data_IF_672992797255
#
_entry.id   IF_672992797255
#
_cell.length_a   1.000
_cell.length_b   1.000
_cell.length_c   1.000
_cell.angle_alpha   90.00
_cell.angle_beta   90.00
_cell.angle_gamma   90.00
#
_symmetry.space_group_name_H-M   'P 1'
#
loop_
_entity.id
_entity.type
_entity.pdbx_description
1 polymer ?
#
# COMPACT_ATOMS: atom_id res chain seq x y z
N UNK A 1 -16.98 0.39 30.71
CA UNK A 1 -15.78 1.48 29.67
C UNK A 1 -16.25 1.54 28.49
N UNK A 2 -16.75 2.93 27.70
CA UNK A 2 -17.01 2.21 26.20
C UNK A 2 -15.50 2.63 25.53
N UNK A 3 -15.28 1.39 24.80
CA UNK A 3 -14.21 1.31 23.77
C UNK A 3 -14.43 2.14 22.60
N UNK A 4 -14.11 3.10 21.74
CA UNK A 4 -14.31 3.87 20.35
C UNK A 4 -13.82 2.92 19.80
N UNK A 5 -13.95 2.91 18.48
CA UNK A 5 -13.40 1.66 17.65
C UNK A 5 -14.17 2.35 16.13
N UNK A 6 -12.66 3.31 15.44
CA UNK A 6 -12.95 3.47 14.14
C UNK A 6 -12.77 2.72 12.92
N UNK A 7 -13.55 2.23 11.98
CA UNK A 7 -13.25 1.09 10.73
C UNK A 7 -13.61 1.50 9.51
N UNK A 8 -11.98 1.54 8.89
CA UNK A 8 -12.16 2.76 7.49
C UNK A 8 -12.98 1.70 6.21
N UNK A 9 -12.31 -0.40 6.23
CA UNK A 9 -13.25 -0.89 5.38
C UNK A 9 -14.30 -1.58 5.37
N UNK A 10 -15.79 -1.39 4.92
CA UNK A 10 -16.85 -2.26 4.92
C UNK A 10 -16.70 -3.66 5.31
N UNK A 11 -15.91 -4.12 4.66
CA UNK A 11 -15.74 -5.80 5.31
C UNK A 11 -14.73 -6.08 6.19
N UNK A 12 -14.10 -4.88 7.17
CA UNK A 12 -13.84 -4.74 8.11
C UNK A 12 -15.09 -4.59 9.32
N UNK A 13 -15.71 -3.98 8.86
CA UNK A 13 -17.15 -3.50 9.82
C UNK A 13 -18.40 -4.40 10.00
N UNK A 14 -18.37 -5.12 9.02
CA UNK A 14 -18.90 -6.23 9.00
C UNK A 14 -18.26 -7.34 9.77
N UNK A 15 -17.09 -7.32 10.21
CA UNK A 15 -16.51 -8.92 11.00
C UNK A 15 -16.36 -8.27 12.54
N UNK A 16 -16.51 -7.08 12.71
CA UNK A 16 -16.42 -6.73 14.09
C UNK A 16 -17.35 -6.95 14.92
N UNK A 17 -17.62 -7.61 16.16
CA UNK A 17 -18.34 -8.25 16.37
C UNK A 17 -17.83 -8.16 17.91
N UNK A 18 -17.72 -6.92 18.74
CA UNK A 18 -16.90 -6.45 20.11
C UNK A 18 -18.42 -5.57 21.12
N UNK A 19 -18.88 -6.62 22.03
CA UNK A 19 -19.52 -6.03 23.02
C UNK A 19 -19.64 -5.12 23.76
N UNK A 20 -18.06 -4.82 23.89
CA UNK A 20 -18.18 -3.18 24.98
C UNK A 20 -17.58 -2.46 23.90
N UNK A 21 -16.98 -2.53 22.17
CA UNK A 21 -17.38 -1.40 21.66
C UNK A 21 -18.14 -0.63 20.61
N UNK A 22 -18.22 0.59 21.00
CA UNK A 22 -18.55 1.91 19.85
C UNK A 22 -18.07 2.07 18.67
N UNK A 23 -18.41 1.29 17.23
CA UNK A 23 -17.76 1.11 16.39
C UNK A 23 -18.21 2.19 15.35
N UNK A 24 -17.69 2.81 14.69
CA UNK A 24 -17.60 4.19 14.07
C UNK A 24 -16.68 3.69 12.49
N UNK A 25 -18.10 3.31 11.76
CA UNK A 25 -17.88 3.48 10.22
C UNK A 25 -17.19 4.21 9.40
N UNK A 26 -16.06 4.54 8.63
CA UNK A 26 -15.24 6.23 8.08
C UNK A 26 -15.01 5.45 6.81
N UNK A 27 -15.75 5.40 5.87
CA UNK A 27 -15.83 4.87 4.73
C UNK A 27 -14.84 5.84 3.64
N UNK A 28 -13.56 5.62 2.99
CA UNK A 28 -12.70 6.21 2.68
C UNK A 28 -11.92 6.96 3.02
N UNK A 29 -11.25 7.86 2.04
CA UNK A 29 -10.27 9.08 1.96
C UNK A 29 -10.44 9.78 3.60
N UNK A 30 -9.42 10.00 5.00
CA UNK A 30 -10.15 11.43 5.43
C UNK A 30 -9.98 12.49 5.59
N UNK A 31 -11.42 13.01 4.76
CA UNK A 31 -11.58 14.68 5.09
C UNK A 31 -12.39 15.61 6.25
N UNK A 32 -12.00 16.30 6.14
CA UNK A 32 -12.31 17.77 7.19
C UNK A 32 -13.25 17.53 7.95
N UNK A 33 -14.90 17.06 7.55
CA UNK A 33 -16.07 16.86 8.04
C UNK A 33 -15.99 15.48 9.13
N UNK A 34 -15.25 14.76 8.43
CA UNK A 34 -14.93 13.26 9.35
C UNK A 34 -14.19 13.54 10.54
N UNK A 35 -13.13 14.48 10.07
CA UNK A 35 -11.86 14.75 12.01
C UNK A 35 -12.71 15.60 12.40
N UNK A 36 -13.60 16.45 11.73
CA UNK A 36 -14.14 17.23 12.88
C UNK A 36 -15.82 16.40 13.39
N UNK A 37 -15.94 15.61 12.89
CA UNK A 37 -17.30 14.37 13.78
C UNK A 37 -16.33 13.77 14.72
N UNK A 38 -15.16 13.18 14.82
CA UNK A 38 -14.40 12.06 15.61
C UNK A 38 -13.79 13.34 16.77
N UNK A 39 -13.31 14.34 16.21
CA UNK A 39 -13.18 15.51 17.19
C UNK A 39 -14.49 15.82 18.62
N UNK A 40 -15.42 16.27 17.96
CA UNK A 40 -16.59 15.89 18.49
C UNK A 40 -16.75 15.30 19.83
N UNK A 41 -17.08 13.44 18.97
CA UNK A 41 -17.30 12.79 20.08
C UNK A 41 -16.04 12.18 21.11
N UNK A 42 -14.82 12.77 20.40
CA UNK A 42 -14.00 13.04 21.85
C UNK A 42 -13.80 13.68 22.69
N UNK A 43 -14.10 15.10 22.40
CA UNK A 43 -14.39 16.08 23.19
C UNK A 43 -15.47 16.14 24.35
N UNK A 44 -16.61 14.94 23.82
CA UNK A 44 -17.40 15.29 24.60
C UNK A 44 -17.89 13.61 25.55
N UNK A 45 -17.12 12.40 25.13
CA UNK A 45 -17.33 11.13 26.14
C UNK A 45 -15.27 11.10 26.60
N UNK A 46 -15.79 10.37 27.62
CA UNK A 46 -15.25 10.64 28.72
C UNK A 46 -14.22 8.61 28.33
N UNK A 47 -13.96 8.85 26.99
CA UNK A 47 -13.66 7.16 26.93
C UNK A 47 -12.04 7.60 26.61
N UNK A 48 -11.36 6.46 27.51
CA UNK A 48 -9.47 6.78 27.80
C UNK A 48 -9.19 6.08 26.45
N UNK A 49 -9.76 4.50 25.31
CA UNK A 49 -8.96 3.94 24.63
C UNK A 49 -9.44 4.43 23.44
N UNK A 50 -8.89 4.52 22.30
CA UNK A 50 -9.46 4.74 20.78
C UNK A 50 -8.58 4.02 19.91
N UNK A 51 -9.07 2.70 19.33
CA UNK A 51 -8.61 2.07 18.18
C UNK A 51 -9.05 2.24 16.91
N UNK A 52 -8.18 1.90 15.70
CA UNK A 52 -8.20 2.12 14.60
C UNK A 52 -7.96 0.96 13.95
N UNK A 53 -9.24 0.28 12.72
CA UNK A 53 -8.82 -0.74 11.99
C UNK A 53 -9.28 -0.52 10.89
N UNK A 54 -8.29 -0.70 9.98
CA UNK A 54 -8.82 -0.16 8.46
C UNK A 54 -7.33 0.14 7.94
N UNK A 55 -7.11 0.56 6.47
CA UNK A 55 -5.87 0.91 5.85
C UNK A 55 -5.51 2.49 6.42
N UNK A 56 -4.39 2.42 6.64
CA UNK A 56 -3.89 3.82 7.37
C UNK A 56 -3.14 4.80 6.87
N UNK A 57 -4.07 5.69 5.67
CA UNK A 57 -3.61 6.66 4.74
C UNK A 57 -2.54 8.19 5.34
N UNK A 58 -1.98 8.36 4.78
CA UNK A 58 -1.06 9.28 5.48
C UNK A 58 -1.85 10.46 6.53
N UNK A 59 -2.93 10.86 5.68
CA UNK A 59 -3.84 11.82 6.23
C UNK A 59 -3.88 10.94 7.98
N UNK A 60 -3.70 9.56 7.84
CA UNK A 60 -4.73 8.71 9.26
C UNK A 60 -3.22 8.79 10.14
N UNK A 61 -2.18 8.79 9.52
CA UNK A 61 -0.88 8.94 10.41
C UNK A 61 -1.02 10.03 11.49
N UNK A 62 -1.83 11.40 10.70
CA UNK A 62 -1.82 12.93 11.60
C UNK A 62 -3.05 12.29 12.66
N UNK A 63 -3.72 11.94 12.89
CA UNK A 63 -4.52 11.98 13.49
C UNK A 63 -4.03 10.78 15.10
N UNK A 64 -3.72 9.44 14.95
CA UNK A 64 -3.44 8.71 15.86
C UNK A 64 -2.50 9.31 16.63
N UNK A 65 -1.59 10.26 16.25
CA UNK A 65 -0.84 11.02 17.30
C UNK A 65 -1.45 12.07 17.97
N UNK A 66 -2.56 12.99 17.85
CA UNK A 66 -2.96 13.99 17.65
C UNK A 66 -4.33 13.16 18.98
N UNK A 67 -4.98 12.00 18.92
CA UNK A 67 -5.64 11.70 20.03
C UNK A 67 -4.89 11.31 21.49
N UNK A 68 -3.99 10.79 21.17
CA UNK A 68 -2.86 10.44 22.44
C UNK A 68 -2.16 12.15 22.79
N UNK A 69 -2.73 12.81 23.77
CA UNK A 69 -2.83 13.79 24.74
C UNK A 69 -1.72 15.05 23.74
N UNK A 70 -2.26 16.22 23.33
CA UNK A 70 -1.74 17.05 23.18
C UNK A 70 -2.64 18.17 22.90
N UNK A 71 -2.89 19.15 24.13
CA UNK A 71 -3.84 20.62 23.82
C UNK A 71 -3.53 21.41 22.55
N UNK A 72 -4.51 21.72 21.88
CA UNK A 72 -4.35 22.63 20.56
C UNK A 72 -4.18 23.99 20.94
N UNK A 73 -3.00 24.60 20.14
CA UNK A 73 -2.73 26.04 20.08
C UNK A 73 -2.75 26.16 18.45
N UNK A 74 -3.63 27.52 18.38
CA UNK A 74 -4.07 28.14 16.94
C UNK A 74 -3.25 28.58 16.20
N UNK A 75 -1.83 28.19 15.88
CA UNK A 75 -0.61 28.89 15.21
C UNK A 75 -0.17 27.73 14.73
N UNK A 76 -0.44 27.59 12.96
CA UNK A 76 0.33 26.43 12.38
C UNK A 76 1.39 26.76 12.03
N UNK A 77 1.99 28.34 11.86
CA UNK A 77 3.44 28.40 12.00
C UNK A 77 4.47 27.66 12.96
N UNK A 78 3.45 28.11 14.53
CA UNK A 78 4.11 27.71 15.30
C UNK A 78 4.25 26.26 15.75
N UNK A 79 3.43 25.77 15.01
CA UNK A 79 2.95 24.15 15.48
C UNK A 79 4.34 23.70 14.34
N UNK A 80 4.37 24.36 13.46
CA UNK A 80 5.40 23.39 12.57
C UNK A 80 6.72 23.71 13.37
N UNK A 81 7.20 25.13 13.79
CA UNK A 81 8.38 25.43 14.34
C UNK A 81 8.39 24.70 15.84
N UNK A 82 7.41 24.38 16.36
CA UNK A 82 7.34 23.40 17.07
C UNK A 82 8.09 21.69 16.64
N UNK A 83 6.99 21.55 15.92
CA UNK A 83 7.32 20.22 15.25
C UNK A 83 8.54 19.95 15.11
N UNK A 84 9.41 20.59 14.28
CA UNK A 84 11.18 21.29 14.25
C UNK A 84 11.78 21.07 15.89
N UNK A 85 11.36 21.94 16.55
CA UNK A 85 11.69 22.11 17.52
C UNK A 85 12.03 20.98 18.64
N UNK A 86 10.91 20.04 18.06
CA UNK A 86 9.92 18.60 19.22
C UNK A 86 11.22 17.66 18.12
N UNK A 87 11.24 17.75 16.65
CA UNK A 87 12.36 16.80 15.82
C UNK A 87 13.59 16.93 16.56
N UNK A 88 14.34 18.23 16.63
CA UNK A 88 15.60 18.61 16.96
C UNK A 88 15.50 18.16 18.48
N UNK A 89 14.46 18.19 19.50
CA UNK A 89 14.50 17.92 20.29
C UNK A 89 14.92 15.92 21.14
N UNK A 90 14.14 15.35 20.34
CA UNK A 90 13.71 13.87 20.40
C UNK A 90 14.83 13.51 19.85
N UNK A 91 15.57 14.19 18.60
CA UNK A 91 16.72 13.63 17.37
C UNK A 91 18.35 14.26 18.01
N UNK A 92 18.31 15.10 18.48
CA UNK A 92 19.70 15.56 19.29
C UNK A 92 20.12 14.58 19.94
N UNK A 93 19.49 13.32 20.97
CA UNK A 93 20.13 12.88 21.38
C UNK A 93 20.41 11.30 20.01
N UNK A 94 21.72 10.81 20.10
CA UNK A 94 22.41 10.28 18.94
C UNK A 94 21.14 9.07 18.64
N UNK A 95 20.29 8.81 17.79
CA UNK A 95 19.14 8.42 17.94
C UNK A 95 19.42 7.44 16.61
N UNK A 96 19.26 6.53 16.01
CA UNK A 96 18.80 5.18 15.56
C UNK A 96 17.77 5.30 14.75
N UNK A 97 18.06 4.79 13.26
CA UNK A 97 17.09 4.45 12.32
C UNK A 97 15.91 4.89 12.06
N UNK A 98 15.21 5.53 11.53
CA UNK A 98 13.55 5.73 11.44
C UNK A 98 12.76 4.50 10.48
N UNK A 99 12.09 4.32 10.85
CA UNK A 99 11.21 3.12 10.43
C UNK A 99 9.51 3.67 9.72
N UNK A 100 9.37 3.79 8.48
CA UNK A 100 8.32 4.32 7.78
C UNK A 100 7.44 3.10 7.67
N UNK A 101 6.20 2.81 7.33
CA UNK A 101 5.60 2.45 6.64
C UNK A 101 4.12 2.83 5.93
N UNK A 102 4.15 2.33 4.68
CA UNK A 102 3.51 3.02 3.22
C UNK A 102 2.24 1.62 2.80
N UNK A 103 1.66 2.41 1.80
CA UNK A 103 0.85 0.98 1.01
C UNK A 103 0.02 1.66 0.06
N UNK A 104 -0.62 1.09 -1.05
CA UNK A 104 -1.45 1.47 -2.22
C UNK A 104 -0.99 2.25 -2.92
N UNK A 105 -0.09 2.14 -2.94
CA UNK A 105 0.84 3.50 -4.02
C UNK A 105 0.72 3.54 -5.21
N UNK A 106 -0.18 2.24 -6.02
CA UNK A 106 -1.57 2.48 -7.39
C UNK A 106 -0.68 3.48 -8.37
N UNK A 107 0.68 3.19 -8.74
CA UNK A 107 1.04 3.93 -9.97
C UNK A 107 1.24 5.61 -9.66
N UNK A 108 1.23 6.22 -8.02
CA UNK A 108 0.98 7.41 -7.57
C UNK A 108 2.53 7.68 -7.54
N UNK A 109 3.79 7.43 -8.52
CA UNK A 109 5.43 7.71 -8.18
C UNK A 109 5.36 9.09 -8.23
N UNK A 110 4.57 9.80 -8.75
CA UNK A 110 5.73 11.27 -8.08
C UNK A 110 4.86 11.81 -7.00
N UNK A 111 3.80 11.49 -6.49
CA UNK A 111 3.30 11.55 -4.80
C UNK A 111 4.16 10.73 -4.07
N UNK A 112 4.83 9.87 -4.68
CA UNK A 112 5.29 8.46 -3.75
C UNK A 112 6.75 9.27 -3.81
N UNK A 113 7.71 9.97 -4.61
CA UNK A 113 8.83 10.88 -4.57
C UNK A 113 8.74 11.68 -3.67
N UNK A 114 7.28 12.56 -3.68
CA UNK A 114 6.86 13.67 -2.98
C UNK A 114 7.36 13.33 -1.67
N UNK A 115 6.70 12.32 -1.35
CA UNK A 115 6.81 11.69 0.43
C UNK A 115 8.00 11.84 0.86
N UNK A 116 8.92 10.52 -0.19
CA UNK A 116 10.58 10.13 0.33
C UNK A 116 11.19 11.62 0.99
N UNK A 117 11.20 12.78 -0.17
CA UNK A 117 11.72 13.94 0.12
C UNK A 117 11.15 14.89 1.10
N UNK A 118 9.99 14.62 1.36
CA UNK A 118 9.36 15.25 2.51
C UNK A 118 9.77 14.95 4.06
N UNK A 119 9.92 13.15 3.91
CA UNK A 119 10.60 12.92 5.07
C UNK A 119 12.00 12.75 5.55
N UNK A 120 12.42 13.26 4.08
CA UNK A 120 14.26 13.16 3.87
C UNK A 120 14.54 11.79 4.22
N UNK A 121 13.71 10.98 3.64
CA UNK A 121 14.66 9.29 3.89
C UNK A 121 15.41 9.44 3.02
N UNK A 122 16.56 8.40 3.89
CA UNK A 122 17.98 8.35 3.66
C UNK A 122 18.24 6.88 3.77
N UNK A 123 19.72 6.69 3.34
CA UNK A 123 20.31 5.24 3.93
C UNK A 123 20.31 4.94 4.86
N UNK A 124 20.18 5.85 5.94
CA UNK A 124 20.02 5.20 7.74
C UNK A 124 18.47 5.27 8.45
N UNK A 125 17.32 5.10 7.42
CA UNK A 125 15.63 4.84 7.53
C UNK A 125 16.01 3.49 6.93
N UNK A 126 14.28 3.08 7.45
CA UNK A 126 13.84 1.83 6.96
C UNK A 126 12.33 2.08 6.04
N UNK A 127 12.02 1.69 5.39
CA UNK A 127 10.43 1.66 4.64
C UNK A 127 10.50 0.53 4.21
N UNK A 128 9.09 0.48 4.83
CA UNK A 128 8.15 -0.81 4.29
C UNK A 128 6.75 -0.53 3.70
N UNK A 129 6.94 -0.65 2.45
CA UNK A 129 5.66 -0.57 1.57
C UNK A 129 5.05 -2.05 1.57
N UNK A 130 3.46 -1.82 1.71
CA UNK A 130 2.95 -2.88 2.46
C UNK A 130 1.88 -3.03 1.22
N UNK A 131 2.37 -3.23 -0.25
CA UNK A 131 1.42 -3.77 -1.07
C UNK A 131 1.08 -2.84 -2.26
N UNK A 132 0.51 -2.82 -3.36
CA UNK A 132 -0.47 -2.47 -4.15
C UNK A 132 0.55 -1.22 -4.96
N UNK A 133 1.46 -1.83 -5.37
CA UNK A 133 2.46 -0.61 -6.32
C UNK A 133 1.66 -0.27 -7.70
N UNK A 134 1.17 -1.00 -8.31
CA UNK A 134 0.73 -0.86 -9.75
C UNK A 134 -1.09 -0.76 -9.63
N UNK A 135 -1.38 -0.64 -10.98
CA UNK A 135 -2.87 -0.10 -11.00
C UNK A 135 -3.30 1.00 -10.87
N UNK A 136 -4.05 1.47 -11.42
CA UNK A 136 -5.38 2.71 -10.93
C UNK A 136 -4.69 3.96 -11.63
N UNK A 137 -3.22 4.25 -10.66
CA UNK A 137 -2.32 5.57 -11.58
C UNK A 137 -2.02 5.53 -13.12
N UNK A 138 -1.46 6.56 -13.40
CA UNK A 138 -1.03 6.36 -14.65
C UNK A 138 0.83 6.29 -14.38
N UNK A 139 1.64 6.06 -13.88
CA UNK A 139 2.56 6.17 -13.92
C UNK A 139 3.86 4.86 -13.57
N UNK A 140 2.92 3.53 -13.79
CA UNK A 140 2.80 2.38 -13.55
C UNK A 140 4.30 1.67 -13.56
N UNK A 141 4.88 2.33 -15.22
CA UNK A 141 6.51 1.92 -15.51
C UNK A 141 7.07 2.81 -14.69
N UNK A 142 7.02 3.88 -14.21
CA UNK A 142 8.29 4.76 -13.03
C UNK A 142 8.27 4.03 -11.74
N UNK A 143 7.15 3.41 -11.39
CA UNK A 143 7.17 2.73 -10.24
C UNK A 143 7.65 1.61 -10.05
N UNK A 144 7.08 0.44 -11.47
CA UNK A 144 7.74 -0.60 -11.33
C UNK A 144 9.56 -0.50 -11.71
N UNK A 145 9.98 0.46 -12.28
CA UNK A 145 11.71 0.88 -12.98
C UNK A 145 12.35 1.43 -11.04
N UNK A 146 11.54 1.80 -10.54
CA UNK A 146 11.89 2.49 -8.51
C UNK A 146 11.63 1.16 -7.99
N UNK A 147 11.09 0.32 -7.99
CA UNK A 147 11.16 -1.02 -7.40
C UNK A 147 12.26 -2.04 -7.96
N UNK A 148 12.36 -2.28 -9.18
CA UNK A 148 13.88 -2.32 -9.59
C UNK A 148 14.77 -1.76 -9.22
N UNK A 149 15.19 -0.87 -9.00
CA UNK A 149 16.14 -0.56 -8.48
C UNK A 149 16.16 0.35 -7.11
N UNK A 150 15.25 -0.68 -6.46
CA UNK A 150 14.86 0.04 -4.66
C UNK A 150 16.36 0.07 -3.85
N UNK A 151 16.59 1.12 -3.19
CA UNK A 151 17.63 0.79 -2.31
C UNK A 151 17.45 -0.81 -1.41
N UNK A 152 18.76 -1.08 -0.36
CA UNK A 152 18.40 -2.02 0.16
C UNK A 152 17.55 -1.89 1.60
N UNK A 153 17.72 -0.59 1.98
CA UNK A 153 16.52 -0.48 3.12
C UNK A 153 14.86 0.07 2.77
N UNK A 154 14.81 -0.51 1.97
CA UNK A 154 13.12 -0.31 1.35
C UNK A 154 12.92 -1.95 1.58
N UNK A 155 11.64 -2.67 2.25
CA UNK A 155 11.53 -3.59 2.05
C UNK A 155 9.88 -3.76 1.79
N UNK A 156 9.71 -4.62 0.42
CA UNK A 156 8.25 -5.02 -0.10
C UNK A 156 7.41 -5.87 0.47
N UNK A 157 6.34 -6.27 0.58
CA UNK A 157 5.02 -6.65 0.98
C UNK A 157 4.32 -6.83 0.17
N UNK A 158 4.12 -8.20 -0.77
CA UNK A 158 2.72 -8.58 -1.72
C UNK A 158 1.92 -8.04 -1.44
N UNK A 159 0.95 -7.23 -1.93
CA UNK A 159 -0.65 -6.88 -1.95
C UNK A 159 -1.40 -8.11 -2.87
N UNK A 160 -2.43 -7.46 -2.87
CA UNK A 160 -3.34 -8.70 -3.93
C UNK A 160 -3.37 -8.14 -5.69
N UNK A 161 -3.18 -6.69 -5.88
CA UNK A 161 -2.87 -6.23 -7.35
C UNK A 161 -1.43 -6.58 -7.94
N UNK A 162 -0.22 -6.85 -6.71
CA UNK A 162 1.12 -7.58 -7.68
C UNK A 162 0.71 -8.48 -7.59
N UNK A 163 -0.39 -9.53 -6.33
CA UNK A 163 -0.13 -11.32 -7.34
C UNK A 163 -1.08 -10.91 -8.53
N UNK A 164 -2.35 -10.04 -8.61
CA UNK A 164 -2.69 -10.50 -10.09
C UNK A 164 -1.92 -9.96 -11.16
N UNK A 165 -1.07 -9.14 -11.25
CA UNK A 165 0.16 -8.83 -12.34
C UNK A 165 1.03 -10.11 -12.26
N UNK A 166 1.40 -10.42 -11.24
CA UNK A 166 2.14 -11.88 -11.02
C UNK A 166 1.42 -12.74 -11.86
N UNK A 167 -0.24 -12.91 -11.59
CA UNK A 167 -0.87 -14.53 -11.93
C UNK A 167 -0.92 -13.67 -13.61
N UNK A 168 -1.26 -12.42 -14.04
CA UNK A 168 -1.21 -12.70 -15.41
C UNK A 168 -0.20 -12.81 -15.95
N UNK A 169 0.96 -12.24 -15.25
CA UNK A 169 2.33 -12.97 -16.42
C UNK A 169 2.46 -13.77 -16.69
N UNK A 170 2.14 -15.04 -15.66
CA UNK A 170 2.50 -16.81 -15.03
C UNK A 170 1.61 -16.98 -16.65
N UNK A 171 0.13 -16.10 -17.07
CA UNK A 171 -0.38 -17.48 -17.79
C UNK A 171 -0.14 -16.74 -19.34
N UNK A 172 0.57 -15.04 -19.39
CA UNK A 172 1.15 -15.20 -20.31
C UNK A 172 2.26 -16.13 -20.62
N UNK A 173 3.48 -16.05 -20.05
CA UNK A 173 4.33 -16.94 -20.04
C UNK A 173 3.99 -18.08 -20.83
N UNK A 174 2.79 -18.71 -20.42
CA UNK A 174 2.33 -20.22 -20.32
C UNK A 174 1.88 -19.84 -21.99
N UNK A 175 1.75 -19.09 -22.63
CA UNK A 175 0.72 -18.84 -24.02
C UNK A 175 2.16 -18.18 -25.10
N UNK A 176 3.00 -17.31 -24.18
CA UNK A 176 4.24 -17.09 -25.13
C UNK A 176 5.13 -18.51 -25.35
N UNK A 177 5.41 -19.15 -24.11
CA UNK A 177 6.28 -20.68 -24.55
C UNK A 177 5.75 -21.16 -25.32
N UNK A 178 4.35 -21.93 -25.53
CA UNK A 178 3.89 -22.69 -26.62
C UNK A 178 3.40 -22.08 -27.62
N UNK A 179 3.72 -20.42 -27.87
CA UNK A 179 3.46 -19.81 -28.97
C UNK A 179 4.63 -19.91 -30.10
N UNK A 180 5.80 -19.89 -29.23
CA UNK A 180 7.60 -19.74 -29.23
C UNK A 180 8.05 -18.26 -29.84
N UNK A 181 6.62 -17.36 -29.04
CA UNK A 181 7.21 -16.00 -29.25
C UNK A 181 8.93 -15.52 -28.58
N UNK A 182 9.16 -14.82 -29.09
CA UNK A 182 10.31 -14.00 -28.59
C UNK A 182 9.95 -12.65 -27.73
N UNK A 183 10.52 -12.76 -26.19
CA UNK A 183 9.94 -12.30 -24.98
C UNK A 183 10.68 -10.44 -25.21
N UNK A 184 11.94 -10.70 -25.87
CA UNK A 184 12.25 -9.22 -26.11
C UNK A 184 11.45 -8.06 -27.47
N UNK A 185 10.84 -9.28 -28.10
CA UNK A 185 10.53 -8.44 -29.57
C UNK A 185 9.14 -7.45 -28.83
N UNK A 186 8.66 -6.01 -29.16
CA UNK A 186 8.20 -5.95 -29.26
C UNK A 186 6.80 -6.28 -29.48
N UNK A 187 6.79 -6.22 -31.09
CA UNK A 187 5.81 -6.67 -31.63
C UNK A 187 5.02 -7.97 -31.58
N UNK A 188 5.78 -9.26 -30.86
CA UNK A 188 5.73 -10.05 -30.15
C UNK A 188 4.91 -10.14 -28.86
N UNK A 189 5.35 -9.23 -28.28
CA UNK A 189 4.83 -8.87 -26.60
C UNK A 189 3.02 -8.21 -26.82
N UNK A 190 3.38 -7.44 -28.26
CA UNK A 190 1.87 -6.36 -28.37
C UNK A 190 1.29 -8.15 -28.96
N UNK A 191 1.66 -9.12 -29.94
CA UNK A 191 0.76 -9.95 -30.46
C UNK A 191 0.27 -10.82 -29.22
N UNK A 192 1.29 -11.59 -27.95
CA UNK A 192 1.02 -11.75 -26.86
C UNK A 192 -0.17 -11.42 -26.11
N UNK A 193 -0.06 -10.07 -25.55
CA UNK A 193 -0.96 -9.67 -25.11
C UNK A 193 -2.64 -9.91 -25.71
N UNK A 194 -2.53 -9.59 -27.21
CA UNK A 194 -3.75 -9.44 -27.96
C UNK A 194 -4.18 -10.92 -27.86
N UNK A 195 -3.64 -12.13 -28.04
CA UNK A 195 -3.95 -13.58 -28.09
C UNK A 195 -4.54 -13.85 -26.91
N UNK A 196 -3.59 -13.12 -25.59
CA UNK A 196 -4.44 -13.69 -24.69
C UNK A 196 -5.64 -13.01 -23.78
N UNK A 197 -5.82 -11.38 -24.58
CA UNK A 197 -6.88 -10.70 -24.29
C UNK A 197 -8.12 -11.24 -25.01
N UNK A 198 -8.04 -11.25 -26.39
CA UNK A 198 -8.60 -12.53 -27.17
C UNK A 198 -9.58 -13.52 -26.57
N UNK A 199 -8.37 -14.63 -25.67
CA UNK A 199 -9.08 -15.60 -25.03
C UNK A 199 -9.41 -15.65 -23.85
N UNK A 200 -9.51 -14.38 -23.42
CA UNK A 200 -10.27 -14.20 -21.89
C UNK A 200 -11.18 -13.79 -22.43
N UNK A 201 -11.65 -12.83 -23.50
CA UNK A 201 -12.76 -12.06 -23.71
C UNK A 201 -13.35 -13.47 -24.09
N UNK A 202 -13.24 -14.27 -24.91
CA UNK A 202 -13.91 -15.15 -25.29
C UNK A 202 -14.47 -16.56 -24.26
N UNK A 203 -13.90 -16.24 -22.93
CA UNK A 203 -14.00 -17.48 -21.72
C UNK A 203 -15.29 -16.19 -20.94
N UNK A 204 -15.43 -15.50 -21.07
CA UNK A 204 -16.13 -14.43 -20.13
C UNK A 204 -15.45 -13.92 -19.32
N UNK A 205 -13.77 -14.26 -19.17
CA UNK A 205 -12.94 -13.95 -17.96
C UNK A 205 -12.52 -12.57 -18.17
N UNK A 206 -13.52 -11.70 -17.02
CA UNK A 206 -13.34 -10.59 -16.94
C UNK A 206 -11.86 -9.78 -15.62
N UNK A 207 -11.06 -11.02 -15.41
CA UNK A 207 -10.23 -10.97 -14.24
C UNK A 207 -9.15 -10.41 -15.30
N UNK A 208 -8.54 -10.76 -16.41
CA UNK A 208 -7.26 -10.14 -16.97
C UNK A 208 -7.08 -8.85 -17.28
N UNK A 209 -6.18 -8.73 -16.63
CA UNK A 209 -5.78 -7.43 -16.34
C UNK A 209 -6.76 -6.16 -16.79
N UNK A 210 -7.02 -6.55 -15.53
CA UNK A 210 -8.82 -5.80 -15.35
C UNK A 210 -8.31 -4.25 -15.01
N UNK A 211 -7.83 -3.99 -14.58
CA UNK A 211 -7.00 -2.56 -14.86
C UNK A 211 -6.67 -1.88 -16.19
N UNK A 212 -6.07 -2.66 -16.91
CA UNK A 212 -6.07 -2.36 -18.17
C UNK A 212 -4.44 -2.21 -18.11
N UNK A 213 -3.61 -2.40 -17.07
CA UNK A 213 -2.06 -1.86 -16.71
C UNK A 213 -1.15 -2.44 -17.85
N UNK A 214 -1.21 -3.66 -17.81
CA UNK A 214 -0.51 -4.20 -18.78
C UNK A 214 -0.40 -3.91 -20.28
N UNK A 215 -1.75 -3.73 -20.33
CA UNK A 215 -2.10 -3.38 -21.86
C UNK A 215 -1.36 -1.99 -22.06
N UNK A 216 -1.47 -1.06 -21.31
CA UNK A 216 -0.71 0.27 -21.22
C UNK A 216 0.80 0.15 -21.43
N UNK A 217 1.24 -0.44 -20.50
CA UNK A 217 3.07 -1.10 -20.66
C UNK A 217 3.07 -1.51 -21.55
N UNK A 218 2.51 -2.36 -22.24
CA UNK A 218 2.92 -3.09 -23.84
C UNK A 218 2.42 -2.33 -24.91
N UNK A 219 1.55 -1.79 -25.26
CA UNK A 219 0.59 -1.26 -26.40
C UNK A 219 1.40 0.67 -26.41
N UNK A 220 1.53 1.30 -25.31
CA UNK A 220 1.58 2.00 -24.56
C UNK A 220 2.99 2.89 -24.73
N UNK A 221 3.57 2.32 -23.50
CA UNK A 221 4.78 2.49 -23.00
C UNK A 221 5.76 1.62 -23.66
N UNK A 222 5.70 0.58 -24.94
CA UNK A 222 6.30 -0.29 -25.39
C UNK A 222 7.74 -0.95 -24.97
N UNK A 223 6.74 -1.68 -23.31
CA UNK A 223 7.34 -2.12 -22.65
C UNK A 223 7.54 -4.08 -23.10
N UNK A 224 8.48 -4.57 -23.30
CA UNK A 224 8.59 -6.07 -23.54
C UNK A 224 8.01 -6.79 -23.04
N UNK A 225 7.50 -8.33 -23.32
CA UNK A 225 7.17 -9.14 -22.32
C UNK A 225 8.27 -10.16 -21.53
N UNK A 226 9.49 -10.10 -21.78
CA UNK A 226 10.73 -9.87 -21.30
C UNK A 226 10.56 -8.96 -19.70
N UNK A 227 10.68 -7.85 -20.37
CA UNK A 227 10.47 -6.67 -18.94
C UNK A 227 9.34 -6.81 -18.00
N UNK A 228 8.37 -7.60 -18.42
CA UNK A 228 7.46 -7.61 -17.70
C UNK A 228 7.59 -8.86 -16.65
N UNK A 229 8.21 -9.96 -16.95
CA UNK A 229 8.65 -11.09 -16.61
C UNK A 229 9.61 -10.68 -15.31
N UNK A 230 10.51 -10.12 -15.88
CA UNK A 230 11.86 -9.37 -14.75
C UNK A 230 10.98 -8.59 -13.68
N UNK A 231 10.27 -7.79 -13.68
CA UNK A 231 9.30 -7.35 -12.68
C UNK A 231 8.51 -8.58 -12.01
N UNK A 232 7.91 -9.56 -12.79
CA UNK A 232 7.30 -10.30 -12.14
C UNK A 232 8.25 -11.47 -10.91
N UNK A 233 8.97 -11.45 -11.31
CA UNK A 233 10.23 -11.96 -10.52
C UNK A 233 10.28 -11.11 -9.62
N UNK A 234 10.20 -10.49 -9.03
CA UNK A 234 10.72 -9.14 -8.26
C UNK A 234 9.67 -9.69 -7.17
N UNK A 235 8.30 -9.24 -7.79
CA UNK A 235 6.87 -9.60 -7.32
C UNK A 235 6.86 -10.71 -6.53
N UNK A 236 6.97 -12.09 -7.16
CA UNK A 236 7.45 -13.39 -6.61
C UNK A 236 7.98 -13.24 -5.51
N UNK A 237 9.01 -12.51 -5.48
CA UNK A 237 9.97 -12.63 -4.12
C UNK A 237 9.56 -11.50 -2.76
N UNK A 238 8.84 -11.04 -3.32
CA UNK A 238 8.28 -10.12 -2.09
C UNK A 238 6.92 -11.06 -1.33
N UNK A 239 7.04 -10.90 0.59
CA UNK A 239 6.64 -12.05 1.07
C UNK A 239 5.35 -11.07 1.13
N UNK A 240 4.28 -12.06 1.52
CA UNK A 240 2.94 -12.04 2.16
C UNK A 240 2.70 -11.28 3.28
N UNK A 241 4.03 -11.50 4.19
CA UNK A 241 3.79 -10.34 5.78
C UNK A 241 5.23 -10.44 5.86
N UNK A 242 5.94 -8.96 6.51
CA UNK A 242 6.63 -8.70 6.89
C UNK A 242 6.94 -8.73 8.38
N UNK A 243 7.58 -9.56 9.04
CA UNK A 243 7.80 -9.02 10.84
C UNK A 243 9.16 -8.86 10.65
N UNK A 244 9.22 -7.51 11.77
CA UNK A 244 9.49 -6.57 12.79
C UNK A 244 9.86 -6.53 14.22
N UNK A 245 10.72 -6.57 14.95
CA UNK A 245 10.87 -5.98 16.42
C UNK A 245 10.92 -4.99 16.63
N UNK A 246 10.36 -3.78 17.21
CA UNK A 246 10.81 -2.50 17.60
C UNK A 246 10.16 -2.27 18.73
N UNK A 247 11.35 -1.42 19.51
CA UNK A 247 10.86 -1.66 20.92
C UNK A 247 10.84 -3.08 21.60
N UNK A 248 11.32 -3.66 21.30
CA UNK A 248 10.73 -5.12 21.99
C UNK A 248 9.38 -5.57 21.86
N UNK A 249 8.55 -5.45 20.68
CA UNK A 249 7.02 -5.50 20.50
C UNK A 249 7.20 -6.20 19.38
N UNK A 250 7.22 -7.10 18.64
CA UNK A 250 7.31 -7.70 17.54
C UNK A 250 5.89 -7.14 17.26
N UNK A 251 6.00 -6.47 15.49
CA UNK A 251 5.18 -5.97 14.84
C UNK A 251 5.03 -7.01 13.37
N UNK A 252 3.77 -6.90 12.93
CA UNK A 252 3.21 -8.17 11.64
C UNK A 252 2.61 -6.79 10.50
N UNK A 253 3.51 -6.61 9.62
CA UNK A 253 2.91 -6.02 8.17
C UNK A 253 2.28 -6.98 7.16
N UNK A 254 1.17 -6.49 7.01
CA UNK A 254 0.23 -7.75 6.20
C UNK A 254 -0.69 -7.19 5.03
N UNK A 255 -0.59 -6.80 3.65
CA UNK A 255 -1.64 -6.35 2.58
C UNK A 255 -3.41 -6.74 3.74
N UNK A 256 -3.85 -6.05 3.39
CA UNK A 256 -4.94 -6.65 3.70
C UNK A 256 -5.98 -7.71 2.49
N UNK A 257 -5.50 -7.67 1.16
CA UNK A 257 -5.82 -8.70 0.11
C UNK A 257 -5.61 -9.59 -0.07
N UNK A 258 -4.35 -10.25 -0.10
CA UNK A 258 -3.91 -11.72 0.08
C UNK A 258 -4.97 -12.48 0.46
N UNK A 259 -5.91 -12.63 1.02
CA UNK A 259 -6.72 -13.76 1.81
C UNK A 259 -8.35 -14.29 0.88
N UNK A 260 -7.80 -13.48 -0.04
CA UNK A 260 -9.35 -13.06 -0.73
C UNK A 260 -9.90 -13.71 -2.14
N UNK A 261 -7.92 -13.56 -2.84
CA UNK A 261 -8.01 -14.53 -4.39
C UNK A 261 -7.70 -16.10 -4.29
N UNK A 262 -7.45 -16.62 -3.49
CA UNK A 262 -7.20 -18.00 -3.77
C UNK A 262 -7.54 -19.03 -1.70
N UNK A 263 -8.42 -19.37 -2.03
CA UNK A 263 -9.41 -20.45 -0.72
C UNK A 263 -7.94 -20.80 0.39
N UNK A 264 -9.10 -20.52 1.66
CA UNK A 264 -8.47 -21.35 2.52
C UNK A 264 -7.23 -21.53 3.07
N UNK A 265 -6.34 -20.52 3.68
CA UNK A 265 -5.29 -20.78 4.17
C UNK A 265 -5.69 -21.58 5.78
N UNK A 266 -5.56 -23.06 6.15
CA UNK A 266 -5.95 -23.37 7.46
C UNK A 266 -4.78 -23.16 8.24
N UNK A 267 -5.20 -22.78 9.26
CA UNK A 267 -3.83 -22.62 10.96
C UNK A 267 -3.53 -23.62 10.70
N UNK A 268 -2.32 -23.38 10.60
CA UNK A 268 -1.37 -24.94 11.88
C UNK A 268 -0.95 -24.36 12.89
#
# INVERSE_FOLDING_TARGET
MVIIMTVENLASYNRIYEKDYFVIYLAGYHNIAKQSLIKLIASQNDVKEWYHFGDIDPDGWGWMTKCIEWRWCDDYEKVMEQADKLHKEIYEGDCTMNTYVMSDIHGCYDEFQQMLEKIHFSDRDLLICAGDYIDRGAKNYEMMSWISNAPKNVIFVRGNHDEEFLTNIHIMKYVCDEAELDENSIEDSITLYKAVQKFAEQNNNIFFDYYGTIGKLINEELVSFALLCDWAKIVERMPYFYKIDINKRTNVICPYAVNNAYGHFKEV
#
